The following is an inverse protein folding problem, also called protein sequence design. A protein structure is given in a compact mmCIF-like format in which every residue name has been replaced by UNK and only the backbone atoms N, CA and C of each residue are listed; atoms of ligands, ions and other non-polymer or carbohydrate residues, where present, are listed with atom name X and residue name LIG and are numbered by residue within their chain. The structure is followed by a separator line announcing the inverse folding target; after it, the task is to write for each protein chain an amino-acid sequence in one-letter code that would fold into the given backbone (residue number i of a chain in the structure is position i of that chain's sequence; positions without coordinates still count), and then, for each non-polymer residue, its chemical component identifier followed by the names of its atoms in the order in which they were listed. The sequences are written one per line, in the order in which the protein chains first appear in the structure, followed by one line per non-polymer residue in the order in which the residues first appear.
data_IF_862419592265
#
_entry.id   IF_862419592265
#
_cell.length_a   1.000
_cell.length_b   1.000
_cell.length_c   1.000
_cell.angle_alpha   90.00
_cell.angle_beta   90.00
_cell.angle_gamma   90.00
#
_symmetry.space_group_name_H-M   'P 1'
#
loop_
_entity.id
_entity.type
_entity.pdbx_description
1 polymer ?
#
# COMPACT_ATOMS: atom_id res chain seq x y z
N UNK A 1 8.87 -11.38 -3.30
CA UNK A 1 8.16 -10.91 -3.25
C UNK A 1 6.58 -10.99 -2.43
N UNK A 2 6.12 -12.01 -2.09
CA UNK A 2 5.38 -12.58 -1.05
C UNK A 2 5.64 -13.34 0.21
N UNK A 3 5.20 -12.71 1.16
CA UNK A 3 5.47 -14.30 2.36
C UNK A 3 4.40 -14.40 3.28
N UNK A 4 4.04 -15.29 3.71
CA UNK A 4 2.96 -15.66 4.84
C UNK A 4 3.46 -15.39 6.23
N UNK A 5 4.26 -15.80 6.20
CA UNK A 5 5.07 -15.75 8.15
C UNK A 5 4.23 -14.54 8.40
N UNK A 6 3.14 -14.33 9.72
CA UNK A 6 2.48 -13.53 10.38
C UNK A 6 2.99 -13.19 11.48
N UNK A 7 4.60 -13.51 12.10
CA UNK A 7 5.17 -13.34 13.00
C UNK A 7 6.50 -12.27 12.42
N UNK A 8 6.55 -12.17 10.93
CA UNK A 8 7.75 -11.47 10.29
C UNK A 8 7.69 -9.76 10.30
N UNK A 9 8.94 -9.47 11.28
CA UNK A 9 8.86 -7.78 11.48
C UNK A 9 8.91 -6.79 10.49
N UNK A 10 9.50 -5.63 10.56
CA UNK A 10 8.74 -4.82 9.88
C UNK A 10 9.92 -4.50 8.85
N UNK A 11 11.20 -4.68 8.86
CA UNK A 11 12.15 -5.10 7.54
C UNK A 11 11.71 -6.37 6.85
N UNK A 12 11.16 -7.26 7.16
CA UNK A 12 10.74 -8.12 6.25
C UNK A 12 9.66 -8.20 5.52
N UNK A 13 8.72 -7.56 6.13
CA UNK A 13 7.03 -6.58 5.57
C UNK A 13 7.82 -5.71 4.50
N UNK A 14 8.83 -4.62 4.61
CA UNK A 14 9.62 -3.93 3.82
C UNK A 14 9.87 -4.70 2.74
N UNK A 15 10.67 -5.75 2.56
CA UNK A 15 10.99 -6.38 1.53
C UNK A 15 9.80 -7.40 0.92
N UNK A 16 9.17 -7.99 1.49
CA UNK A 16 7.86 -8.82 0.70
C UNK A 16 6.77 -8.15 1.25
N UNK A 17 6.42 -7.12 0.14
CA UNK A 17 4.95 -6.01 0.65
C UNK A 17 3.73 -6.68 0.40
N UNK A 18 4.00 -7.81 -0.13
CA UNK A 18 2.50 -8.15 -0.16
C UNK A 18 2.27 -9.39 0.99
N UNK A 19 1.31 -10.18 1.45
CA UNK A 19 0.62 -10.77 2.35
C UNK A 19 -0.02 -11.77 1.75
N UNK A 20 -0.52 -11.73 0.44
CA UNK A 20 -0.78 -13.17 -0.57
C UNK A 20 -0.73 -12.32 -2.15
N UNK A 21 -0.73 -13.29 -2.89
CA UNK A 21 -0.80 -12.67 -3.78
C UNK A 21 -1.42 -14.30 -5.08
N UNK A 22 -2.20 -14.11 -6.18
CA UNK A 22 -2.56 -14.76 -7.02
C UNK A 22 -2.72 -14.74 -8.54
N UNK A 23 -2.39 -15.14 -8.99
CA UNK A 23 -2.53 -14.95 -10.98
C UNK A 23 -3.44 -15.89 -11.25
N UNK A 24 -4.06 -15.41 -12.29
CA UNK A 24 -5.14 -16.10 -12.96
C UNK A 24 -4.43 -15.75 -14.34
N UNK A 25 -4.30 -16.98 -15.32
CA UNK A 25 -4.02 -16.96 -16.34
C UNK A 25 -4.99 -17.75 -17.59
N UNK A 26 -5.71 -17.13 -18.67
CA UNK A 26 -6.40 -17.74 -18.91
C UNK A 26 -6.24 -17.87 -20.72
N UNK A 27 -6.80 -18.40 -21.88
CA UNK A 27 -6.71 -18.10 -23.36
C UNK A 27 -7.60 -17.75 -23.56
N UNK A 28 -7.24 -16.43 -24.87
CA UNK A 28 -8.86 -15.98 -25.61
C UNK A 28 -8.92 -16.97 -26.44
N UNK A 29 -10.05 -17.66 -26.51
CA UNK A 29 -10.48 -18.15 -27.89
C UNK A 29 -10.27 -17.52 -29.23
N UNK A 30 -10.10 -18.52 -30.03
CA UNK A 30 -9.56 -18.04 -31.32
C UNK A 30 -8.32 -16.70 -31.93
N UNK A 31 -7.31 -16.75 -31.10
CA UNK A 31 -6.03 -16.12 -30.99
C UNK A 31 -5.26 -16.94 -30.40
N UNK A 32 -4.73 -17.67 -30.60
CA UNK A 32 -3.41 -18.83 -30.35
C UNK A 32 -2.36 -17.85 -29.93
N UNK A 33 -2.11 -18.60 -28.66
CA UNK A 33 -0.75 -17.42 -28.27
C UNK A 33 -1.18 -16.49 -27.72
N UNK A 34 -2.34 -16.02 -27.38
CA UNK A 34 -2.88 -14.82 -26.54
C UNK A 34 -3.54 -15.44 -25.32
N UNK A 35 -3.32 -14.42 -24.37
CA UNK A 35 -4.01 -15.17 -23.09
C UNK A 35 -3.88 -13.05 -22.01
N UNK A 36 -5.52 -13.68 -21.39
CA UNK A 36 -5.52 -12.67 -20.19
C UNK A 36 -4.74 -13.25 -18.97
N UNK A 37 -4.59 -12.46 -18.16
CA UNK A 37 -3.93 -12.59 -17.41
C UNK A 37 -4.76 -11.46 -15.95
N UNK A 38 -5.30 -12.10 -14.90
CA UNK A 38 -5.67 -11.23 -13.44
C UNK A 38 -4.25 -11.34 -12.66
N UNK A 39 -4.55 -10.65 -11.46
CA UNK A 39 -3.34 -10.65 -11.05
C UNK A 39 -4.15 -10.24 -9.53
N UNK A 40 -4.33 -10.60 -8.13
CA UNK A 40 -4.88 -10.48 -7.00
C UNK A 40 -3.93 -9.99 -6.34
N UNK A 41 -3.53 -8.70 -5.39
CA UNK A 41 -2.39 -8.57 -4.79
C UNK A 41 -2.84 -8.40 -3.43
N UNK A 42 -2.57 -8.66 -2.09
CA UNK A 42 -3.19 -8.52 -0.63
C UNK A 42 -1.28 -7.47 -0.24
N UNK A 43 -1.33 -5.94 -0.10
CA UNK A 43 -0.32 -5.46 0.21
C UNK A 43 -0.35 -6.28 2.08
N UNK A 44 0.58 -5.52 2.91
CA UNK A 44 0.76 -6.05 4.45
C UNK A 44 0.16 -4.43 5.02
N UNK A 45 0.78 -3.50 4.17
CA UNK A 45 0.56 -2.46 5.08
C UNK A 45 -1.05 -1.48 4.15
N UNK A 46 -1.57 -0.90 4.70
CA UNK A 46 -2.88 0.24 4.53
C UNK A 46 -1.76 1.68 4.92
N UNK A 47 -1.62 1.83 3.77
CA UNK A 47 -1.21 3.07 4.20
C UNK A 47 -2.06 4.45 4.64
N UNK A 48 -2.30 4.45 6.14
CA UNK A 48 -3.24 5.68 6.74
C UNK A 48 -2.51 6.87 6.57
N UNK A 49 -3.58 7.56 5.64
CA UNK A 49 -2.94 9.24 5.47
C UNK A 49 -2.14 9.71 6.38
N UNK A 50 -1.02 10.11 6.69
CA UNK A 50 -0.86 10.08 8.07
C UNK A 50 -1.14 12.72 7.62
N UNK A 51 -2.63 12.83 8.08
CA UNK A 51 -3.09 13.85 8.15
C UNK A 51 -2.13 14.89 8.92
N UNK A 52 -1.20 15.58 9.49
CA UNK A 52 -0.77 16.42 9.92
C UNK A 52 -1.20 17.80 9.64
N UNK A 53 -1.99 18.60 9.95
CA UNK A 53 -1.67 20.19 10.32
C UNK A 53 -0.70 20.62 11.38
N UNK A 54 0.28 21.92 11.08
CA UNK A 54 0.79 22.34 11.92
C UNK A 54 0.20 23.68 11.86
N UNK A 55 -0.79 23.91 12.88
CA UNK A 55 -0.64 25.94 12.84
C UNK A 55 -0.30 26.27 13.90
N UNK A 56 0.89 27.63 13.37
CA UNK A 56 1.71 28.54 14.59
C UNK A 56 0.50 30.12 14.38
N UNK A 57 0.18 30.00 15.67
CA UNK A 57 -1.00 31.03 16.12
C UNK A 57 -0.15 32.20 16.49
N UNK A 58 0.42 32.65 16.25
CA UNK A 58 0.62 34.27 17.53
C UNK A 58 -0.01 34.92 16.87
N UNK A 59 0.02 35.22 18.52
CA UNK A 59 -1.11 36.43 19.01
C UNK A 59 0.13 37.81 19.08
N UNK A 60 -0.47 38.63 18.62
CA UNK A 60 0.21 40.38 18.85
C UNK A 60 -0.65 40.51 20.02
N UNK A 61 0.08 40.87 20.96
CA UNK A 61 -0.38 41.66 22.38
C UNK A 61 -0.32 43.16 21.91
N UNK A 62 -1.89 43.32 22.24
CA UNK A 62 -1.99 44.86 22.02
C UNK A 62 -1.89 45.31 23.31
N UNK A 63 -0.57 46.07 22.87
CA UNK A 63 -0.14 46.91 23.80
C UNK A 63 -0.95 48.48 24.23
N UNK A 64 -1.68 47.74 25.16
CA UNK A 64 -3.01 48.43 25.92
C UNK A 64 -2.59 50.09 26.51
N UNK A 65 -2.86 51.21 26.26
CA UNK A 65 -3.11 52.49 26.66
C UNK A 65 -2.17 53.48 26.17
#
# INVERSE_FOLDING_TARGET
YVNASEGSGQEVRARYPLADAKVQVREIPGRPGSYNAVAWLRPWLQLEELSTSLRLVAKIPEMGS
#
